data_IF_822233123900
#
_entry.id   IF_822233123900
#
_cell.length_a   1.000
_cell.length_b   1.000
_cell.length_c   1.000
_cell.angle_alpha   90.00
_cell.angle_beta   90.00
_cell.angle_gamma   90.00
#
_symmetry.space_group_name_H-M   'P 1'
#
loop_
_entity.id
_entity.type
_entity.pdbx_description
1 polymer ?
#
# COMPACT_ATOMS: atom_id res chain seq x y z
N UNK A 1 7.58 -2.96 -14.33
CA UNK A 1 6.89 -3.62 -13.39
C UNK A 1 6.45 -4.40 -12.05
N UNK A 2 5.37 -3.83 -11.07
CA UNK A 2 5.65 -3.86 -9.90
C UNK A 2 4.71 -4.47 -9.49
N UNK A 3 4.56 -5.90 -8.62
CA UNK A 3 3.27 -6.58 -7.76
C UNK A 3 3.09 -5.96 -6.45
N UNK A 4 2.31 -5.70 -6.29
CA UNK A 4 1.51 -4.77 -4.55
C UNK A 4 0.69 -5.72 -4.05
N UNK A 5 1.30 -6.35 -2.98
CA UNK A 5 -0.10 -6.87 -2.05
C UNK A 5 -0.75 -5.73 -0.62
N UNK A 6 -1.41 -5.68 -0.86
CA UNK A 6 -2.18 -5.04 0.41
C UNK A 6 -3.34 -5.60 1.16
N UNK A 7 -3.05 -5.63 2.13
CA UNK A 7 -3.77 -6.13 3.83
C UNK A 7 -4.92 -5.97 4.40
N UNK A 8 -5.84 -5.69 4.59
CA UNK A 8 -6.17 -5.10 6.10
C UNK A 8 -6.61 -5.85 7.40
N UNK A 9 -6.26 -5.00 7.94
CA UNK A 9 -6.18 -5.98 9.79
C UNK A 9 -7.16 -5.07 10.67
N UNK A 10 -7.53 -6.14 11.22
CA UNK A 10 -8.85 -5.38 12.73
C UNK A 10 -8.47 -6.35 13.79
N UNK A 11 -7.31 -5.92 14.69
CA UNK A 11 -6.79 -6.42 15.01
C UNK A 11 -5.45 -7.44 14.53
N UNK A 12 -5.45 -8.45 15.12
CA UNK A 12 -4.34 -9.61 14.38
C UNK A 12 -4.58 -10.50 13.20
N UNK A 13 -6.00 -10.16 12.82
CA UNK A 13 -6.55 -10.25 11.77
C UNK A 13 -6.66 -9.38 10.10
N UNK A 14 -6.11 -10.76 9.65
CA UNK A 14 -6.58 -9.62 8.00
C UNK A 14 -7.97 -10.02 7.83
N UNK A 15 -8.55 -8.91 7.05
CA UNK A 15 -9.89 -9.16 6.71
C UNK A 15 -10.28 -9.25 5.42
N UNK A 16 -9.32 -8.31 4.59
CA UNK A 16 -8.95 -8.51 3.22
C UNK A 16 -7.49 -8.53 2.45
N UNK A 17 -7.65 -9.11 1.31
CA UNK A 17 -6.48 -9.26 0.83
C UNK A 17 -6.57 -8.89 -0.68
N UNK A 18 -5.65 -8.26 -1.27
CA UNK A 18 -5.80 -7.84 -2.77
C UNK A 18 -4.44 -7.76 -3.22
N UNK A 19 -3.86 -7.93 -4.66
CA UNK A 19 -2.77 -8.06 -5.11
C UNK A 19 -2.93 -7.22 -6.47
N UNK A 20 -2.59 -6.19 -6.85
CA UNK A 20 -2.22 -5.70 -8.01
C UNK A 20 -1.15 -5.89 -8.80
N UNK A 21 -1.15 -5.81 -10.09
CA UNK A 21 0.15 -5.64 -10.97
C UNK A 21 -0.67 -4.43 -11.77
N UNK A 22 1.13 -3.82 -11.92
CA UNK A 22 1.51 -2.15 -12.45
C UNK A 22 2.18 -2.53 -13.60
N UNK A 23 1.89 -2.48 -14.36
CA UNK A 23 2.80 -1.92 -15.47
C UNK A 23 3.20 -1.02 -15.91
N UNK A 24 3.83 0.00 -14.98
CA UNK A 24 3.97 1.38 -15.54
C UNK A 24 5.38 1.83 -16.25
N UNK A 25 5.32 2.70 -17.62
CA UNK A 25 6.89 3.00 -17.86
C UNK A 25 7.40 3.93 -17.22
N UNK A 26 6.56 4.43 -16.11
CA UNK A 26 7.07 5.55 -15.60
C UNK A 26 8.51 5.04 -15.32
N UNK A 27 9.64 6.54 -15.43
CA UNK A 27 10.78 6.37 -14.89
C UNK A 27 11.16 7.22 -13.35
N UNK A 28 10.56 5.87 -12.23
CA UNK A 28 11.26 6.03 -11.14
C UNK A 28 10.61 5.03 -10.08
N UNK A 29 11.01 4.50 -9.26
CA UNK A 29 10.64 3.58 -7.94
C UNK A 29 9.35 4.13 -7.28
N UNK A 30 9.33 5.53 -7.03
CA UNK A 30 8.41 5.97 -6.02
C UNK A 30 7.54 6.33 -6.85
N UNK A 31 7.21 6.65 -7.95
CA UNK A 31 6.24 6.96 -8.77
C UNK A 31 5.61 5.49 -9.24
N UNK A 32 6.28 4.51 -9.55
CA UNK A 32 5.59 3.08 -9.53
C UNK A 32 4.48 2.79 -8.62
N UNK A 33 5.15 2.98 -7.07
CA UNK A 33 4.52 2.61 -6.09
C UNK A 33 3.78 3.86 -5.90
N UNK A 34 3.47 4.62 -6.08
CA UNK A 34 2.45 5.76 -6.05
C UNK A 34 1.08 5.39 -6.13
N UNK A 35 1.76 5.17 -8.12
CA UNK A 35 0.10 4.22 -9.07
C UNK A 35 -0.22 3.09 -8.21
N UNK A 36 0.43 1.81 -7.99
CA UNK A 36 0.00 0.25 -7.32
C UNK A 36 -0.58 0.67 -5.78
N UNK A 37 -0.10 1.83 -4.98
CA UNK A 37 -0.98 2.17 -4.11
C UNK A 37 -2.65 2.84 -4.19
N UNK A 38 -2.46 3.28 -5.56
CA UNK A 38 -3.96 4.39 -5.71
C UNK A 38 -4.50 3.16 -6.04
N UNK A 39 -4.06 2.41 -7.06
CA UNK A 39 -4.55 1.44 -8.10
C UNK A 39 -5.37 -0.05 -6.34
N UNK A 40 -4.13 -0.26 -5.36
CA UNK A 40 -5.05 -0.94 -4.63
C UNK A 40 -5.58 -0.84 -3.70
N UNK A 41 -5.58 0.52 -3.52
CA UNK A 41 -7.18 1.10 -2.32
C UNK A 41 -7.93 1.52 -3.42
N UNK A 42 -7.84 1.94 -4.87
CA UNK A 42 -9.00 1.72 -5.64
C UNK A 42 -9.20 0.28 -5.69
N UNK A 43 -8.88 -0.43 -6.09
CA UNK A 43 -9.68 -2.07 -5.83
C UNK A 43 -10.27 -2.53 -4.58
N UNK A 44 -9.32 -2.22 -3.46
CA UNK A 44 -10.16 -2.13 -1.96
C UNK A 44 -11.23 -1.17 -1.43
N UNK A 45 -11.61 -0.78 -1.94
CA UNK A 45 -12.71 0.35 -2.30
C UNK A 45 -12.07 1.12 -0.52
N UNK A 46 -11.07 1.60 -0.58
CA UNK A 46 -10.99 2.31 0.63
C UNK A 46 -9.86 3.74 0.60
N UNK A 47 -10.16 4.83 1.34
CA UNK A 47 -9.25 5.74 0.91
C UNK A 47 -7.93 5.63 0.54
N UNK A 48 -6.85 6.73 0.01
CA UNK A 48 -5.77 6.87 -0.25
C UNK A 48 -5.12 7.06 1.22
N UNK A 49 -4.01 6.32 2.04
CA UNK A 49 -3.12 6.90 3.00
C UNK A 49 -2.30 7.79 2.74
N UNK A 50 -1.74 9.04 3.87
CA UNK A 50 -1.16 9.81 3.75
C UNK A 50 0.66 8.82 3.62
N UNK A 51 1.41 9.11 2.90
CA UNK A 51 2.26 8.41 2.88
C UNK A 51 3.19 9.56 3.91
N UNK A 52 3.96 9.11 4.73
CA UNK A 52 4.97 10.03 5.27
C UNK A 52 6.40 9.24 5.02
N UNK A 53 7.36 9.83 5.52
CA UNK A 53 8.73 10.15 4.92
C UNK A 53 9.09 8.58 5.50
N UNK A 54 9.00 8.03 6.85
CA UNK A 54 8.97 6.93 7.51
C UNK A 54 8.44 5.84 6.74
N UNK A 55 7.41 6.19 5.78
CA UNK A 55 6.88 4.93 5.21
C UNK A 55 7.69 4.59 3.89
N UNK A 56 8.71 5.90 3.14
CA UNK A 56 9.79 5.58 2.09
C UNK A 56 10.84 4.76 2.60
N UNK A 57 11.35 5.02 4.19
CA UNK A 57 12.86 4.53 4.27
C UNK A 57 12.24 3.26 4.53
N UNK A 58 11.06 2.43 5.54
CA UNK A 58 10.91 1.29 5.41
C UNK A 58 10.70 0.43 4.27
N UNK A 59 10.17 1.14 3.11
CA UNK A 59 9.29 0.56 2.25
C UNK A 59 10.75 -0.06 1.39
N UNK A 60 11.53 0.91 1.66
CA UNK A 60 13.09 1.15 0.82
C UNK A 60 13.97 0.01 1.83
N UNK A 61 13.44 0.09 2.77
CA UNK A 61 14.34 -1.15 2.90
C UNK A 61 13.74 -2.76 3.25
N UNK A 62 12.34 -2.62 3.50
CA UNK A 62 11.77 -4.11 3.60
C UNK A 62 10.61 -4.31 2.71
N UNK A 63 10.83 -3.41 1.43
CA UNK A 63 9.62 -3.68 0.38
C UNK A 63 8.25 -3.74 0.88
N UNK A 64 8.42 -3.50 2.37
CA UNK A 64 6.93 -3.20 3.29
C UNK A 64 6.97 -2.07 3.93
N UNK A 65 5.24 -1.97 3.95
CA UNK A 65 5.07 -0.66 5.14
C UNK A 65 4.12 -0.85 5.66
N UNK A 66 3.33 -0.20 6.61
CA UNK A 66 2.28 -0.14 6.75
C UNK A 66 1.42 1.57 7.42
N UNK A 67 -0.03 1.59 7.46
CA UNK A 67 -0.76 2.67 8.01
C UNK A 67 -1.58 2.04 8.71
N UNK A 68 -1.49 3.32 9.68
CA UNK A 68 -2.52 2.99 10.68
C UNK A 68 -3.61 3.88 10.15
N UNK A 69 -5.20 3.41 10.63
CA UNK A 69 -6.28 4.54 10.49
C UNK A 69 -5.83 5.86 10.62
N UNK A 70 -4.94 6.39 11.18
CA UNK A 70 -5.04 7.84 11.47
C UNK A 70 -4.31 8.71 10.39
N UNK A 71 -3.38 7.76 9.67
CA UNK A 71 -2.82 7.87 8.37
C UNK A 71 -3.81 8.15 6.97
N UNK A 72 -5.21 7.95 6.99
CA UNK A 72 -6.33 8.30 6.80
C UNK A 72 -6.89 9.49 6.75
N UNK A 73 -7.77 10.48 6.06
CA UNK A 73 -8.18 11.62 5.88
C UNK A 73 -9.94 11.13 6.50
N UNK A 74 -10.37 10.19 6.24
CA UNK A 74 -11.53 9.87 6.30
C UNK A 74 -11.67 8.58 7.16
N UNK A 75 -12.22 8.88 8.20
CA UNK A 75 -12.61 7.27 8.88
C UNK A 75 -12.95 6.03 8.36
N UNK A 76 -12.04 4.88 8.44
CA UNK A 76 -11.64 3.95 7.87
C UNK A 76 -12.26 1.99 8.88
N UNK A 77 -12.56 1.46 8.26
CA UNK A 77 -13.02 0.42 9.28
C UNK A 77 -12.44 -0.93 9.27
N UNK A 78 -10.89 -0.17 9.69
CA UNK A 78 -9.80 -1.30 9.96
C UNK A 78 -8.72 -0.23 10.79
N UNK A 79 -8.03 -1.16 11.61
CA UNK A 79 -7.42 -0.58 12.32
C UNK A 79 -5.52 -0.12 11.36
N UNK A 80 -5.21 -1.24 10.61
CA UNK A 80 -3.97 -1.66 9.89
C UNK A 80 -4.11 -1.93 8.55
N UNK A 81 -3.47 -1.04 7.71
CA UNK A 81 -3.35 -1.22 6.11
C UNK A 81 -1.96 -1.81 5.59
N UNK A 82 -1.64 -2.62 5.68
CA UNK A 82 0.04 -3.62 5.29
C UNK A 82 0.26 -2.73 3.94
N UNK A 83 0.69 -2.83 2.97
CA UNK A 83 1.64 -2.89 1.29
C UNK A 83 2.73 -3.86 1.68
N UNK A 84 2.89 -4.49 0.79
CA UNK A 84 4.01 -5.33 0.51
C UNK A 84 4.77 -5.19 -1.00
N UNK A 85 5.47 -5.42 -1.15
CA UNK A 85 5.97 -5.57 -2.78
C UNK A 85 6.40 -7.30 -2.56
N UNK A 86 5.60 -7.78 -3.38
CA UNK A 86 5.95 -9.50 -4.52
C UNK A 86 6.74 -9.35 -4.86
N UNK A 87 7.39 -8.66 -6.44
CA UNK A 87 8.02 -8.46 -7.61
C UNK A 87 8.34 -7.23 -7.64
N UNK A 88 9.42 -6.90 -7.74
CA UNK A 88 9.87 -5.70 -8.14
C UNK A 88 10.94 -5.95 -9.40
N UNK A 89 10.67 -5.59 -10.73
CA UNK A 89 11.51 -6.01 -11.78
C UNK A 89 12.38 -4.72 -11.38
#
# INVERSE_FOLDING_TARGET
MIRLEGKLFIGNRPVDCQVVKVDSPAAGFHKEITQALVELCATMKIPVPVWQRNNTAQFARFRMTFFSAEQFLEPVLFERFQIKALQIA
#
